data_IF_433421471590
#
_entry.id   IF_433421471590
#
_cell.length_a   1.000
_cell.length_b   1.000
_cell.length_c   1.000
_cell.angle_alpha   90.00
_cell.angle_beta   90.00
_cell.angle_gamma   90.00
#
_symmetry.space_group_name_H-M   'P 1'
#
loop_
_entity.id
_entity.type
_entity.pdbx_description
1 polymer ?
#
# COMPACT_ATOMS: atom_id res chain seq x y z
N UNK A 1 -25.57 41.83 -37.24
CA UNK A 1 -26.08 40.88 -35.70
C UNK A 1 -25.48 41.03 -34.70
N UNK A 2 -24.90 41.01 -33.28
CA UNK A 2 -23.83 40.73 -33.01
C UNK A 2 -24.53 39.29 -31.80
N UNK A 3 -23.80 38.34 -31.83
CA UNK A 3 -24.36 37.12 -31.11
C UNK A 3 -23.51 37.44 -29.54
N UNK A 4 -24.57 37.49 -28.41
CA UNK A 4 -23.72 37.57 -27.01
C UNK A 4 -22.51 36.57 -27.13
N UNK A 5 -21.80 36.87 -26.73
CA UNK A 5 -21.04 36.04 -26.20
C UNK A 5 -21.52 35.30 -24.31
N UNK A 6 -22.36 34.31 -24.40
CA UNK A 6 -22.90 33.78 -22.91
C UNK A 6 -21.64 33.30 -22.78
N UNK A 7 -21.09 33.63 -21.66
CA UNK A 7 -20.29 32.74 -20.84
C UNK A 7 -20.78 31.62 -20.07
N UNK A 8 -21.35 30.61 -20.87
CA UNK A 8 -21.86 29.34 -20.58
C UNK A 8 -20.80 28.90 -19.50
N UNK A 9 -20.72 28.84 -18.01
CA UNK A 9 -19.97 28.59 -17.04
C UNK A 9 -20.01 26.71 -17.18
N UNK A 10 -19.14 26.61 -17.53
CA UNK A 10 -19.28 24.95 -17.77
C UNK A 10 -19.33 23.99 -16.47
N UNK A 11 -20.81 23.31 -16.38
CA UNK A 11 -21.28 22.93 -15.33
C UNK A 11 -20.72 21.27 -15.86
N UNK A 12 -20.01 21.06 -16.67
CA UNK A 12 -19.61 19.86 -17.17
C UNK A 12 -18.17 19.35 -15.86
N UNK A 13 -17.62 20.56 -15.27
CA UNK A 13 -16.29 20.66 -14.82
C UNK A 13 -17.20 20.49 -12.99
N UNK A 14 -17.91 20.76 -12.55
CA UNK A 14 -18.70 20.56 -11.09
C UNK A 14 -19.01 19.33 -10.84
N UNK A 15 -19.32 18.62 -11.81
CA UNK A 15 -19.83 17.50 -11.25
C UNK A 15 -18.90 16.26 -11.03
N UNK A 16 -17.66 15.77 -11.72
CA UNK A 16 -17.02 14.96 -11.30
C UNK A 16 -16.31 15.37 -9.84
N UNK A 17 -16.47 16.89 -9.57
CA UNK A 17 -15.80 16.81 -7.74
C UNK A 17 -16.95 16.55 -7.08
N UNK A 18 -18.22 16.69 -7.36
CA UNK A 18 -19.13 15.91 -6.36
C UNK A 18 -19.08 14.40 -6.13
N UNK A 19 -18.90 14.07 -6.92
CA UNK A 19 -18.85 12.41 -6.92
C UNK A 19 -17.18 11.91 -5.85
N UNK A 20 -16.36 12.90 -6.57
CA UNK A 20 -14.91 12.26 -5.74
C UNK A 20 -15.20 12.67 -3.98
N UNK A 21 -15.86 13.87 -3.68
CA UNK A 21 -16.02 13.98 -2.25
C UNK A 21 -17.13 13.14 -1.60
N UNK A 22 -17.61 11.99 -2.29
CA UNK A 22 -18.92 11.26 -1.73
C UNK A 22 -17.90 9.28 -1.32
N UNK A 23 -16.87 9.68 -2.44
CA UNK A 23 -15.51 9.32 -1.80
C UNK A 23 -14.62 9.44 -1.05
N UNK A 24 -14.07 10.62 -0.90
CA UNK A 24 -12.96 11.27 -0.17
C UNK A 24 -13.83 11.32 1.27
N UNK A 25 -14.93 11.67 1.73
CA UNK A 25 -15.32 11.73 3.21
C UNK A 25 -15.39 10.80 3.97
N UNK A 26 -16.00 9.45 3.28
CA UNK A 26 -15.84 7.90 4.74
C UNK A 26 -14.33 7.91 4.87
N UNK A 27 -13.59 7.82 3.48
CA UNK A 27 -12.26 7.54 3.51
C UNK A 27 -11.49 8.86 4.15
N UNK A 28 -11.75 10.06 4.67
CA UNK A 28 -10.98 10.37 5.22
C UNK A 28 -11.54 10.25 6.88
N UNK A 29 -12.59 10.15 7.11
CA UNK A 29 -13.68 9.63 8.67
C UNK A 29 -13.02 8.25 8.80
N UNK A 30 -12.53 7.78 7.82
CA UNK A 30 -11.78 6.26 8.44
C UNK A 30 -9.71 6.48 8.93
N UNK A 31 -9.48 6.83 8.07
CA UNK A 31 -8.40 7.73 8.38
C UNK A 31 -8.09 7.91 9.93
N UNK A 32 -9.10 9.04 10.11
CA UNK A 32 -8.75 10.41 10.93
C UNK A 32 -9.21 9.40 12.22
N UNK A 33 -10.18 8.36 11.90
CA UNK A 33 -11.08 7.46 13.60
C UNK A 33 -9.73 6.75 13.83
N UNK A 34 -8.70 5.70 12.42
CA UNK A 34 -7.86 4.65 12.92
C UNK A 34 -6.81 5.81 14.04
N UNK A 35 -6.32 6.51 13.48
CA UNK A 35 -5.39 7.51 13.95
C UNK A 35 -5.88 8.16 14.98
N UNK A 36 -6.79 8.29 15.51
CA UNK A 36 -7.67 8.99 16.45
C UNK A 36 -7.65 8.20 17.97
N UNK A 37 -7.73 6.95 17.34
CA UNK A 37 -7.97 5.76 18.10
C UNK A 37 -6.09 4.99 18.52
N UNK A 38 -5.68 5.27 17.23
CA UNK A 38 -4.15 4.76 18.11
C UNK A 38 -3.51 5.61 18.65
N UNK A 39 -3.88 7.35 18.57
CA UNK A 39 -3.24 7.98 19.30
C UNK A 39 -4.00 8.77 20.95
N UNK A 40 -5.35 8.63 19.96
CA UNK A 40 -5.85 9.73 21.35
C UNK A 40 -6.49 8.56 22.28
N UNK A 41 -7.12 7.23 22.00
CA UNK A 41 -7.65 6.35 22.84
C UNK A 41 -7.05 5.20 23.36
N UNK A 42 -6.25 4.56 22.58
CA UNK A 42 -6.12 3.00 22.81
C UNK A 42 -4.53 3.20 23.41
N UNK A 43 -4.20 2.16 24.26
CA UNK A 43 -2.82 2.27 25.03
C UNK A 43 -1.68 2.28 23.90
N UNK A 44 -0.71 3.18 23.87
CA UNK A 44 0.32 3.54 23.39
C UNK A 44 1.33 2.58 23.66
N UNK A 45 1.10 2.05 24.99
CA UNK A 45 2.52 0.85 25.49
C UNK A 45 1.82 0.01 24.84
N UNK A 46 0.84 0.02 24.22
CA UNK A 46 0.80 -1.82 23.49
C UNK A 46 1.02 -0.91 22.11
N UNK A 47 -0.13 -0.38 21.68
CA UNK A 47 0.42 -0.04 20.12
C UNK A 47 1.52 0.33 19.29
N UNK A 48 2.19 0.87 20.36
CA UNK A 48 3.40 1.41 20.00
C UNK A 48 5.05 0.35 20.46
N UNK A 49 4.49 -0.06 20.99
CA UNK A 49 5.48 -0.82 22.15
C UNK A 49 6.97 0.21 22.90
N UNK A 50 5.87 1.11 23.39
CA UNK A 50 6.82 1.58 24.17
C UNK A 50 7.59 0.81 25.53
N UNK A 51 8.72 1.64 25.65
CA UNK A 51 9.69 0.60 26.88
C UNK A 51 9.52 -1.03 26.48
N UNK A 52 8.90 -1.43 25.62
CA UNK A 52 8.77 -2.96 25.09
C UNK A 52 10.58 -3.72 24.98
N UNK A 53 11.03 -4.77 25.86
CA UNK A 53 11.52 -5.38 25.61
C UNK A 53 11.93 -5.86 24.41
N UNK A 54 12.52 -5.63 23.52
CA UNK A 54 12.99 -6.04 21.75
C UNK A 54 13.90 -6.88 21.87
N UNK A 55 14.83 -6.77 22.49
CA UNK A 55 15.91 -7.78 22.43
C UNK A 55 17.13 -6.84 22.19
N UNK A 56 18.38 -7.49 22.25
CA UNK A 56 19.52 -6.62 21.88
C UNK A 56 19.63 -5.62 20.63
N UNK A 57 18.91 -6.21 19.76
CA UNK A 57 18.83 -5.34 18.47
C UNK A 57 18.11 -4.72 18.27
N UNK A 58 17.43 -3.72 19.21
CA UNK A 58 16.53 -2.56 19.69
C UNK A 58 16.07 -2.29 20.60
N UNK A 59 17.68 -1.80 21.47
CA UNK A 59 17.82 -1.49 22.80
C UNK A 59 16.62 -0.27 23.53
N UNK A 60 16.57 0.54 22.54
CA UNK A 60 15.59 1.66 22.89
C UNK A 60 14.18 1.53 22.39
N UNK A 61 13.25 1.60 23.22
CA UNK A 61 11.96 1.38 22.68
C UNK A 61 11.06 2.89 23.34
N UNK A 62 11.67 3.54 23.90
CA UNK A 62 11.37 4.73 24.20
C UNK A 62 10.19 5.52 23.58
N UNK A 63 9.32 6.35 23.68
CA UNK A 63 8.26 6.87 22.69
C UNK A 63 8.99 7.86 21.51
N UNK A 64 10.25 8.35 21.62
CA UNK A 64 11.00 8.88 20.41
C UNK A 64 12.50 8.33 20.03
N UNK A 65 12.09 6.80 20.26
CA UNK A 65 13.59 6.65 19.73
C UNK A 65 13.28 6.21 18.13
N UNK A 66 14.46 5.50 17.09
CA UNK A 66 14.43 5.70 16.30
C UNK A 66 12.92 4.14 15.84
N UNK A 67 13.29 3.41 16.56
CA UNK A 67 12.12 2.33 16.39
C UNK A 67 10.68 2.95 16.47
N UNK A 68 10.84 3.46 17.74
CA UNK A 68 8.87 3.66 17.96
C UNK A 68 8.66 4.68 16.98
N UNK A 69 9.44 6.07 16.78
CA UNK A 69 9.34 6.54 15.91
C UNK A 69 9.03 6.49 14.10
N UNK A 70 9.37 4.93 13.95
CA UNK A 70 9.28 4.40 12.98
C UNK A 70 8.04 3.95 13.09
N UNK A 71 7.03 3.58 14.08
CA UNK A 71 5.98 3.17 14.25
C UNK A 71 5.29 4.34 13.85
N UNK A 72 4.87 4.97 14.61
CA UNK A 72 3.98 5.94 13.71
C UNK A 72 3.89 6.72 12.66
N UNK A 73 4.88 6.76 11.66
CA UNK A 73 4.44 6.71 10.51
C UNK A 73 4.04 5.39 10.22
N UNK A 74 4.66 4.20 10.28
CA UNK A 74 3.94 2.90 9.58
C UNK A 74 2.30 3.18 9.98
N UNK A 75 2.06 3.88 11.09
CA UNK A 75 0.30 4.22 11.34
C UNK A 75 -0.24 4.51 10.15
N UNK A 76 0.22 5.64 9.87
CA UNK A 76 -0.17 6.02 8.17
C UNK A 76 -0.42 5.18 7.64
N UNK A 77 0.75 4.32 7.06
CA UNK A 77 0.20 3.31 5.90
C UNK A 77 -0.83 2.28 6.38
N UNK A 78 -0.92 1.75 7.43
CA UNK A 78 -1.53 0.56 7.77
C UNK A 78 -3.08 0.91 7.80
N UNK A 79 -3.13 2.75 8.35
CA UNK A 79 -4.79 3.61 7.97
C UNK A 79 -4.55 2.94 6.69
N UNK A 80 -3.41 4.03 5.69
CA UNK A 80 -3.93 3.71 3.74
C UNK A 80 -4.24 2.24 3.75
N UNK A 81 -3.59 1.12 4.04
CA UNK A 81 -4.02 -0.45 3.94
C UNK A 81 -5.57 -0.27 3.81
N UNK A 82 -5.83 -0.19 5.54
CA UNK A 82 -7.80 -0.01 5.32
C UNK A 82 -8.31 0.39 4.34
N UNK A 83 -8.47 1.66 4.34
CA UNK A 83 -8.74 2.73 3.25
C UNK A 83 -8.80 1.56 1.89
N UNK A 84 -7.64 1.19 1.48
CA UNK A 84 -6.96 0.58 0.32
C UNK A 84 -8.27 -0.32 -0.26
N UNK A 85 -8.17 -1.37 0.97
CA UNK A 85 -9.05 -2.75 0.76
C UNK A 85 -10.60 -2.15 0.74
N UNK A 86 -11.06 -1.21 1.50
CA UNK A 86 -12.40 -1.10 1.45
C UNK A 86 -13.23 -0.39 0.17
N UNK A 87 -11.71 0.95 -0.15
CA UNK A 87 -12.02 1.12 -1.24
C UNK A 87 -12.17 0.43 -2.43
N UNK A 88 -11.52 -0.04 -2.26
CA UNK A 88 -11.51 -1.18 -3.76
C UNK A 88 -12.39 -2.07 -3.96
N UNK A 89 -12.84 -2.78 -2.61
CA UNK A 89 -14.29 -3.64 -2.43
C UNK A 89 -15.46 -2.83 -2.69
N UNK A 90 -16.01 -1.65 -2.51
CA UNK A 90 -16.68 -0.94 -2.72
C UNK A 90 -16.52 -0.81 -3.91
N UNK A 91 -15.28 -0.23 -4.75
CA UNK A 91 -16.14 0.30 -6.07
C UNK A 91 -16.08 -1.20 -6.93
N UNK A 92 -15.05 -2.22 -6.53
CA UNK A 92 -15.64 -3.59 -7.58
C UNK A 92 -17.39 -3.73 -7.07
N UNK A 93 -17.93 -3.97 -6.15
CA UNK A 93 -19.07 -3.98 -5.87
C UNK A 93 -20.02 -2.73 -6.46
N UNK A 94 -19.83 -2.11 -6.09
CA UNK A 94 -20.58 -0.59 -7.31
C UNK A 94 -20.32 -0.67 -8.47
N UNK A 95 -19.68 -1.49 -8.94
CA UNK A 95 -18.90 -1.77 -10.61
C UNK A 95 -19.55 -2.81 -11.15
N UNK A 96 -20.43 -4.11 -10.00
CA UNK A 96 -21.30 -5.25 -10.30
C UNK A 96 -22.89 -4.51 -10.10
N UNK A 97 -23.06 -3.84 -9.14
CA UNK A 97 -24.53 -3.57 -9.08
C UNK A 97 -24.96 -2.40 -9.91
N UNK A 98 -24.13 -1.48 -10.31
CA UNK A 98 -24.63 -0.77 -10.90
C UNK A 98 -24.02 -0.19 -12.31
N UNK A 99 -24.73 -0.47 -13.60
CA UNK A 99 -23.92 -0.70 -15.29
C UNK A 99 -23.60 0.73 -15.24
N UNK A 100 -23.84 1.80 -15.43
CA UNK A 100 -23.46 3.02 -15.80
C UNK A 100 -22.36 3.67 -14.26
N UNK A 101 -22.27 2.77 -13.15
CA UNK A 101 -21.16 3.39 -12.77
C UNK A 101 -19.86 3.42 -12.94
N UNK A 102 -19.30 4.57 -12.58
CA UNK A 102 -17.59 5.19 -12.90
C UNK A 102 -17.03 6.09 -12.14
N UNK A 103 -15.68 5.32 -11.09
CA UNK A 103 -15.56 5.97 -10.35
C UNK A 103 -14.76 7.23 -10.38
N UNK A 104 -14.73 8.24 -9.19
CA UNK A 104 -13.97 9.18 -9.93
C UNK A 104 -12.54 8.90 -9.94
N UNK A 105 -12.06 9.71 -10.93
CA UNK A 105 -10.18 9.42 -10.93
C UNK A 105 -9.70 9.81 -9.51
N UNK A 106 -8.54 8.97 -9.05
CA UNK A 106 -7.73 8.72 -7.89
C UNK A 106 -7.38 9.74 -7.39
N UNK A 107 -6.86 10.63 -8.31
CA UNK A 107 -6.18 11.72 -7.46
C UNK A 107 -7.35 12.72 -7.22
N UNK A 108 -8.64 12.79 -7.75
CA UNK A 108 -9.48 13.70 -7.57
C UNK A 108 -9.95 13.19 -5.55
N UNK A 109 -10.11 11.93 -5.71
CA UNK A 109 -10.30 11.43 -4.17
C UNK A 109 -9.37 11.76 -3.59
N UNK A 110 -7.91 11.41 -4.20
CA UNK A 110 -6.69 11.98 -3.13
C UNK A 110 -6.81 13.61 -2.66
N UNK A 111 -6.95 14.28 -3.38
CA UNK A 111 -6.86 15.78 -3.24
C UNK A 111 -7.80 16.24 -2.08
N UNK A 112 -9.10 16.02 -2.20
CA UNK A 112 -9.89 16.46 -1.15
C UNK A 112 -9.91 15.67 0.09
N UNK A 113 -9.38 14.29 -0.18
CA UNK A 113 -8.95 13.68 1.36
C UNK A 113 -7.77 14.92 2.03
N UNK A 114 -6.75 15.07 1.07
CA UNK A 114 -4.74 15.51 1.34
C UNK A 114 -5.59 17.16 2.51
N UNK A 115 -6.55 17.44 2.41
CA UNK A 115 -6.87 18.74 2.87
C UNK A 115 -7.07 18.56 4.33
N UNK A 116 -8.28 17.55 4.94
CA UNK A 116 -8.66 17.34 6.05
C UNK A 116 -7.24 16.98 7.15
N UNK A 117 -6.90 15.89 6.20
CA UNK A 117 -5.61 14.96 6.59
C UNK A 117 -4.64 15.68 6.63
N UNK A 118 -4.13 16.76 6.32
CA UNK A 118 -3.13 17.85 6.38
C UNK A 118 -3.16 18.14 7.93
N UNK A 119 -4.39 18.50 8.25
CA UNK A 119 -4.78 19.76 9.53
C UNK A 119 -5.49 18.62 10.50
N UNK A 120 -6.08 17.83 10.26
CA UNK A 120 -6.40 16.23 11.44
C UNK A 120 -5.26 15.53 11.60
N UNK A 121 -4.48 15.15 11.14
CA UNK A 121 -3.28 14.10 11.51
C UNK A 121 -2.39 14.70 12.63
N UNK A 122 -2.11 16.18 11.89
CA UNK A 122 -1.08 17.05 13.23
C UNK A 122 -2.06 17.00 14.53
N UNK A 123 -3.41 17.80 14.61
CA UNK A 123 -4.22 18.00 15.66
C UNK A 123 -4.39 16.71 16.47
N UNK A 124 -4.41 15.64 16.22
CA UNK A 124 -4.41 14.41 17.02
C UNK A 124 -2.99 13.96 17.42
N UNK A 125 -2.12 13.97 16.61
CA UNK A 125 -0.40 13.72 17.13
C UNK A 125 -0.39 14.74 18.40
N UNK A 126 -0.13 15.55 17.59
CA UNK A 126 0.39 16.88 18.86
C UNK A 126 -0.51 17.74 19.63
N UNK A 127 -1.22 17.14 20.20
CA UNK A 127 -2.08 17.93 20.85
C UNK A 127 -3.30 16.36 22.00
N UNK A 128 -3.29 15.85 21.60
CA UNK A 128 -3.96 13.96 21.97
C UNK A 128 -3.45 13.24 22.19
N UNK A 129 -3.35 12.93 23.86
CA UNK A 129 -3.11 12.20 24.73
C UNK A 129 -1.41 12.58 25.11
N UNK A 130 -0.94 11.64 26.16
CA UNK A 130 0.42 11.60 25.99
C UNK A 130 1.98 10.57 26.07
N UNK A 131 3.16 10.93 25.60
CA UNK A 131 3.28 12.22 25.41
C UNK A 131 2.65 12.19 24.24
N UNK A 132 2.65 13.98 23.56
CA UNK A 132 2.39 14.15 22.45
C UNK A 132 3.50 14.07 20.85
N UNK A 133 3.54 14.42 19.76
CA UNK A 133 4.37 13.79 19.11
C UNK A 133 4.95 15.08 18.70
N UNK A 134 5.84 15.27 18.09
CA UNK A 134 7.08 16.27 17.88
C UNK A 134 6.69 16.60 16.41
N UNK A 135 7.10 17.80 15.88
CA UNK A 135 6.46 18.15 14.64
C UNK A 135 7.03 17.45 13.83
N UNK A 136 8.15 17.14 13.89
CA UNK A 136 8.95 16.39 12.74
C UNK A 136 8.16 14.57 12.69
N UNK A 137 7.89 14.01 13.47
CA UNK A 137 7.01 12.89 13.18
C UNK A 137 5.46 13.17 13.14
N UNK A 138 4.73 14.13 13.29
CA UNK A 138 3.90 14.12 12.98
C UNK A 138 3.80 14.19 12.16
N UNK A 139 4.85 15.56 10.64
CA UNK A 139 4.69 15.25 9.55
C UNK A 139 5.30 14.19 8.92
N UNK A 140 6.04 13.05 9.78
CA UNK A 140 6.08 12.08 9.06
C UNK A 140 4.95 11.01 9.05
N UNK A 141 3.59 10.72 9.94
CA UNK A 141 2.86 10.60 9.48
C UNK A 141 1.57 11.03 8.70
N UNK A 142 2.06 12.28 8.44
CA UNK A 142 0.93 12.95 7.31
C UNK A 142 1.43 12.64 6.29
N UNK A 143 2.58 12.27 6.01
CA UNK A 143 3.55 12.51 4.45
C UNK A 143 3.18 11.37 4.16
N UNK A 144 3.53 9.85 5.51
CA UNK A 144 3.09 8.39 4.84
C UNK A 144 1.95 8.05 4.52
N UNK A 145 0.94 8.98 5.10
CA UNK A 145 -0.36 9.05 5.48
C UNK A 145 -0.89 9.24 3.64
N UNK A 146 -0.55 10.64 3.33
CA UNK A 146 -0.91 11.20 2.00
C UNK A 146 -0.26 10.13 1.08
N UNK A 147 0.88 9.73 0.78
CA UNK A 147 1.73 8.98 0.12
C UNK A 147 1.03 7.57 0.10
N UNK A 148 0.30 7.00 1.08
CA UNK A 148 -0.37 5.12 1.18
C UNK A 148 -1.71 5.69 0.62
N UNK A 149 -2.21 6.73 0.98
CA UNK A 149 -3.70 7.22 0.37
C UNK A 149 -3.49 7.73 -1.33
N UNK A 150 -2.39 7.81 -1.91
CA UNK A 150 -2.47 8.20 -3.35
C UNK A 150 -2.41 6.55 -3.84
N UNK A 151 -1.78 5.81 -2.96
CA UNK A 151 -1.21 4.36 -3.45
C UNK A 151 -2.73 3.53 -3.50
N UNK A 152 -3.59 3.45 -2.15
CA UNK A 152 -4.94 3.11 -1.64
C UNK A 152 -5.83 3.77 -2.92
N UNK A 153 -6.13 4.56 -3.71
CA UNK A 153 -6.90 4.92 -4.45
C UNK A 153 -6.82 4.38 -5.96
N UNK A 154 -5.61 4.22 -6.27
CA UNK A 154 -5.27 3.69 -7.55
C UNK A 154 -6.28 2.46 -8.14
N UNK A 155 -6.43 1.24 -7.36
CA UNK A 155 -7.59 0.11 -7.80
C UNK A 155 -8.42 0.06 -8.07
N UNK A 156 -9.20 1.27 -7.07
CA UNK A 156 -10.61 1.11 -7.80
C UNK A 156 -11.19 1.44 -8.95
N UNK A 157 -10.53 2.46 -9.77
CA UNK A 157 -10.95 2.10 -11.25
C UNK A 157 -10.83 1.12 -11.88
N UNK A 158 -10.15 0.07 -12.21
CA UNK A 158 -9.87 -1.54 -12.37
C UNK A 158 -10.85 -2.15 -11.46
N UNK A 159 -10.73 -2.09 -10.29
CA UNK A 159 -12.12 -2.40 -9.50
C UNK A 159 -13.33 -2.87 -9.97
N UNK A 160 -13.93 -1.34 -10.57
CA UNK A 160 -15.19 -1.22 -10.83
C UNK A 160 -15.24 -1.33 -12.31
N UNK A 161 -14.36 -1.31 -13.05
CA UNK A 161 -14.41 -1.20 -14.78
C UNK A 161 -14.19 -2.66 -15.31
N UNK A 162 -13.20 -3.03 -14.52
CA UNK A 162 -12.28 -4.16 -14.70
C UNK A 162 -11.98 -5.29 -14.24
N UNK A 163 -13.27 -5.77 -13.24
CA UNK A 163 -12.82 -6.76 -12.59
C UNK A 163 -11.99 -8.30 -12.86
N UNK A 164 -12.19 -8.45 -14.22
CA UNK A 164 -11.24 -10.05 -14.24
C UNK A 164 -10.13 -9.57 -14.08
N UNK A 165 -9.52 -8.41 -14.30
CA UNK A 165 -8.30 -8.08 -14.09
C UNK A 165 -7.52 -7.63 -12.79
N UNK A 166 -8.73 -7.29 -11.78
CA UNK A 166 -8.09 -7.58 -10.46
C UNK A 166 -7.58 -8.60 -9.71
N UNK A 167 -8.13 -9.89 -10.11
CA UNK A 167 -7.34 -10.66 -9.62
C UNK A 167 -6.17 -11.33 -9.80
N UNK A 168 -5.93 -11.36 -11.44
CA UNK A 168 -4.45 -12.03 -12.11
C UNK A 168 -3.50 -10.55 -11.29
N UNK A 169 -4.24 -9.17 -11.40
CA UNK A 169 -3.20 -8.06 -10.57
C UNK A 169 -2.86 -8.44 -8.69
N UNK A 170 -3.65 -9.22 -8.12
CA UNK A 170 -3.35 -9.05 -6.97
C UNK A 170 -2.61 -10.40 -7.07
N UNK A 171 -2.88 -11.51 -7.72
CA UNK A 171 -1.99 -12.47 -7.50
C UNK A 171 -0.18 -11.93 -8.00
N UNK A 172 -0.33 -11.51 -9.22
CA UNK A 172 1.15 -10.97 -9.39
C UNK A 172 1.70 -9.84 -8.71
N UNK A 173 0.58 -9.25 -7.88
CA UNK A 173 0.92 -8.42 -6.61
C UNK A 173 1.91 -9.11 -5.28
N UNK A 174 1.26 -10.18 -5.65
CA UNK A 174 1.94 -11.25 -4.22
C UNK A 174 3.18 -11.65 -4.50
N UNK A 175 3.17 -12.06 -5.90
CA UNK A 175 4.64 -12.84 -6.34
C UNK A 175 5.56 -11.45 -6.17
N UNK A 176 5.36 -10.33 -6.57
CA UNK A 176 6.29 -9.24 -6.52
C UNK A 176 6.46 -8.38 -5.33
N UNK A 177 5.33 -8.33 -4.33
CA UNK A 177 5.61 -8.15 -2.69
C UNK A 177 6.67 -9.34 -1.82
N UNK A 178 6.14 -10.47 -2.30
CA UNK A 178 6.89 -11.34 -1.77
C UNK A 178 8.62 -11.31 -2.15
N UNK A 179 9.37 -10.79 -3.09
CA UNK A 179 10.54 -10.69 -4.35
C UNK A 179 10.80 -9.45 -2.83
N UNK A 180 9.97 -7.66 -3.13
CA UNK A 180 10.16 -6.69 -2.80
C UNK A 180 10.92 -7.14 -1.28
N UNK A 181 9.84 -7.56 -0.42
CA UNK A 181 9.70 -7.30 1.44
C UNK A 181 11.34 -8.40 1.39
N UNK A 182 11.36 -9.66 0.47
CA UNK A 182 12.64 -10.26 0.91
C UNK A 182 13.79 -9.69 0.69
N UNK A 183 13.66 -8.87 -0.50
CA UNK A 183 15.02 -8.07 -0.89
C UNK A 183 15.44 -7.26 0.68
N UNK A 184 14.16 -6.46 0.74
CA UNK A 184 14.66 -5.83 2.28
C UNK A 184 15.19 -6.97 3.25
N UNK A 185 14.91 -7.76 3.94
CA UNK A 185 15.57 -8.62 4.60
C UNK A 185 17.06 -8.99 4.33
N UNK A 186 17.84 -9.33 2.72
CA UNK A 186 18.71 -9.31 2.29
C UNK A 186 20.05 -8.26 3.19
N UNK A 187 19.25 -6.78 3.02
CA UNK A 187 20.09 -5.69 3.51
C UNK A 187 20.45 -6.48 5.28
N UNK A 188 19.88 -6.65 6.09
CA UNK A 188 20.01 -7.50 7.50
C UNK A 188 20.36 -8.42 7.51
N UNK A 189 20.48 -9.08 6.23
CA UNK A 189 21.54 -10.64 6.10
C UNK A 189 22.34 -10.72 7.73
N UNK A 190 23.00 -10.14 7.32
CA UNK A 190 24.86 -10.02 7.96
C UNK A 190 24.60 -9.70 9.42
N UNK A 191 23.28 -8.71 9.99
CA UNK A 191 23.21 -8.13 11.29
C UNK A 191 22.45 -9.49 11.88
N UNK A 192 20.87 -10.40 11.05
CA UNK A 192 21.00 -11.24 11.35
C UNK A 192 21.47 -12.52 11.61
N UNK A 193 22.21 -13.04 10.96
CA UNK A 193 23.10 -14.71 11.13
C UNK A 193 23.93 -13.94 11.77
N UNK A 194 24.51 -13.24 12.66
CA UNK A 194 25.71 -12.52 13.58
C UNK A 194 24.76 -12.85 15.12
N UNK A 195 23.18 -12.59 14.73
CA UNK A 195 22.53 -13.14 16.23
C UNK A 195 21.51 -14.25 15.98
N UNK A 196 22.18 -15.30 15.27
CA UNK A 196 21.63 -16.39 15.44
C UNK A 196 20.31 -16.90 14.44
N UNK A 197 20.34 -15.80 13.92
CA UNK A 197 19.07 -15.45 13.32
C UNK A 197 18.77 -16.37 11.69
N UNK A 198 19.23 -17.82 11.96
CA UNK A 198 19.34 -18.32 10.26
C UNK A 198 17.77 -18.57 9.77
N UNK A 199 16.85 -18.98 10.87
CA UNK A 199 15.24 -18.59 10.39
C UNK A 199 14.86 -18.13 9.19
N UNK A 200 15.47 -16.77 10.09
CA UNK A 200 15.23 -15.37 9.11
C UNK A 200 16.15 -15.40 7.52
N UNK A 201 16.81 -15.59 7.54
CA UNK A 201 17.39 -16.03 6.20
C UNK A 201 16.71 -17.15 4.84
N UNK A 202 16.20 -17.96 5.94
CA UNK A 202 15.23 -18.76 5.11
C UNK A 202 13.99 -18.22 4.54
N UNK A 203 13.20 -17.38 5.47
CA UNK A 203 12.42 -17.17 5.12
C UNK A 203 12.36 -16.01 3.91
N UNK A 204 13.82 -15.13 3.82
CA UNK A 204 13.69 -14.35 3.21
C UNK A 204 14.03 -15.06 1.34
N UNK A 205 14.66 -16.25 1.48
CA UNK A 205 15.30 -17.02 0.54
C UNK A 205 13.95 -17.91 -0.09
N UNK A 206 13.43 -17.90 0.55
CA UNK A 206 11.58 -18.94 0.12
C UNK A 206 10.98 -17.81 0.02
N UNK A 207 10.87 -16.35 0.29
CA UNK A 207 10.00 -15.13 -0.05
C UNK A 207 10.57 -14.80 -1.83
N UNK A 208 12.14 -15.28 -1.94
CA UNK A 208 12.47 -14.91 -3.51
C UNK A 208 12.47 -15.64 -3.88
N UNK A 209 12.43 -16.93 -4.22
CA UNK A 209 12.31 -18.07 -4.83
C UNK A 209 10.91 -18.61 -4.65
N UNK A 210 9.94 -18.17 -4.04
CA UNK A 210 8.25 -18.40 -3.99
C UNK A 210 7.98 -17.27 -4.65
N UNK A 211 8.33 -16.02 -4.85
CA UNK A 211 7.86 -14.71 -5.39
C UNK A 211 8.05 -15.22 -6.51
N UNK A 212 9.66 -15.65 -7.02
CA UNK A 212 9.71 -15.73 -8.13
C UNK A 212 8.90 -17.50 -9.07
N UNK A 213 8.67 -18.08 -8.01
CA UNK A 213 7.87 -19.28 -8.26
C UNK A 213 6.29 -19.12 -8.57
N UNK A 214 5.39 -18.54 -8.16
CA UNK A 214 4.30 -17.74 -8.55
C UNK A 214 4.13 -16.45 -9.53
N UNK A 215 5.32 -15.53 -9.71
CA UNK A 215 5.07 -14.88 -11.00
C UNK A 215 5.46 -15.91 -12.42
N UNK A 216 6.26 -16.71 -12.16
CA UNK A 216 5.85 -17.95 -13.56
C UNK A 216 4.81 -18.64 -13.31
N UNK A 217 4.30 -19.37 -12.54
CA UNK A 217 3.35 -19.77 -12.06
C UNK A 217 2.16 -18.86 -12.74
N UNK A 218 2.05 -17.42 -12.51
CA UNK A 218 0.92 -16.61 -12.96
C UNK A 218 1.10 -16.67 -14.46
N UNK A 219 2.17 -16.45 -15.06
CA UNK A 219 2.58 -16.36 -16.28
C UNK A 219 2.35 -17.36 -17.28
N UNK A 220 2.20 -18.71 -16.74
CA UNK A 220 1.70 -19.72 -17.38
C UNK A 220 0.15 -20.07 -17.38
N UNK A 221 -0.16 -19.51 -16.27
CA UNK A 221 -1.77 -18.92 -16.03
C UNK A 221 -2.51 -18.26 -17.31
N UNK A 222 -1.66 -17.10 -17.39
CA UNK A 222 -2.14 -16.12 -18.37
C UNK A 222 -1.95 -16.82 -20.03
N UNK A 223 -0.70 -17.48 -20.21
CA UNK A 223 -0.75 -18.76 -21.58
C UNK A 223 -1.86 -19.33 -21.64
N UNK A 224 -2.07 -20.35 -20.56
CA UNK A 224 -2.97 -21.08 -20.07
C UNK A 224 -4.48 -21.08 -20.40
N UNK A 225 -4.73 -19.99 -19.69
CA UNK A 225 -6.45 -19.23 -19.81
C UNK A 225 -6.73 -18.23 -20.15
N UNK A 226 -5.83 -17.65 -20.84
CA UNK A 226 -5.92 -16.28 -21.56
C UNK A 226 -6.32 -14.86 -21.19
N UNK A 227 -5.55 -15.40 -19.84
CA UNK A 227 -5.92 -14.17 -18.54
C UNK A 227 -5.47 -12.79 -19.55
N UNK A 228 -6.48 -11.47 -19.00
CA UNK A 228 -5.77 -10.33 -19.78
C UNK A 228 -4.41 -9.62 -19.95
N UNK A 229 -4.18 -8.99 -20.82
CA UNK A 229 -2.48 -8.25 -20.79
C UNK A 229 -2.54 -7.56 -19.94
N UNK A 230 -1.58 -7.43 -19.07
CA UNK A 230 -1.27 -6.56 -17.94
C UNK A 230 -0.36 -5.35 -17.89
N UNK A 231 -0.38 -4.41 -17.85
CA UNK A 231 0.86 -3.58 -17.88
C UNK A 231 1.69 -3.78 -16.72
N UNK A 232 3.41 -2.79 -17.13
CA UNK A 232 4.49 -3.51 -16.07
C UNK A 232 4.44 -2.65 -15.06
N UNK A 233 3.50 -1.12 -15.06
CA UNK A 233 3.73 0.00 -14.39
C UNK A 233 2.14 -0.54 -13.24
N UNK A 234 1.37 -1.20 -13.90
CA UNK A 234 -0.11 -1.72 -13.16
C UNK A 234 0.74 -3.37 -12.06
N UNK A 235 1.31 -4.14 -12.76
CA UNK A 235 2.35 -5.08 -12.28
C UNK A 235 2.62 -4.55 -10.54
N UNK A 236 4.12 -3.32 -11.04
CA UNK A 236 4.71 -3.14 -10.29
C UNK A 236 3.78 -2.53 -8.94
N UNK A 237 2.84 -1.60 -9.75
CA UNK A 237 2.11 -0.97 -8.55
C UNK A 237 1.62 -2.05 -7.75
N UNK A 238 0.74 -2.93 -8.00
CA UNK A 238 0.17 -4.09 -7.26
C UNK A 238 1.21 -4.41 -6.04
N UNK A 239 2.33 -4.76 -6.88
CA UNK A 239 3.12 -5.21 -5.53
C UNK A 239 3.95 -4.31 -4.73
N UNK A 240 3.57 -3.20 -5.24
CA UNK A 240 3.98 -2.27 -4.41
C UNK A 240 2.67 -1.65 -3.32
N UNK A 241 1.21 -1.92 -3.83
CA UNK A 241 0.24 -1.94 -3.18
C UNK A 241 0.08 -2.61 -1.83
N UNK A 242 0.30 -3.92 -1.77
CA UNK A 242 0.31 -5.13 -0.98
C UNK A 242 1.87 -5.22 -0.28
N UNK A 243 3.12 -4.52 -0.51
CA UNK A 243 4.08 -5.07 0.28
C UNK A 243 3.92 -3.51 1.16
N UNK A 244 3.55 -2.33 0.84
CA UNK A 244 3.52 -1.25 1.44
C UNK A 244 1.88 -0.77 1.69
N UNK A 245 1.15 -1.31 1.89
CA UNK A 245 -0.32 -1.11 2.23
C UNK A 245 -0.82 -2.54 2.77
N UNK A 246 -1.44 -3.27 2.41
CA UNK A 246 -1.74 -4.85 2.96
C UNK A 246 -1.13 -5.23 3.56
N UNK A 247 0.20 -5.41 3.67
CA UNK A 247 1.24 -6.17 4.59
C UNK A 247 1.21 -5.89 6.32
N UNK A 248 1.65 -4.00 5.97
CA UNK A 248 1.34 -3.57 7.34
C UNK A 248 -0.04 -3.46 7.75
N UNK A 249 -1.00 -3.66 7.43
CA UNK A 249 -2.33 -4.09 7.53
C UNK A 249 -2.58 -5.23 7.67
N UNK A 250 -2.50 -6.29 7.49
CA UNK A 250 -2.41 -7.70 7.85
C UNK A 250 -1.06 -8.09 8.99
N UNK A 251 -0.07 -7.66 9.13
CA UNK A 251 0.84 -7.80 10.17
C UNK A 251 0.00 -6.76 11.62
N UNK A 252 -0.45 -5.50 11.50
CA UNK A 252 -1.26 -5.20 12.79
C UNK A 252 -2.48 -6.25 13.19
N UNK A 253 -3.04 -6.57 12.13
CA UNK A 253 -4.89 -7.41 12.46
C UNK A 253 -4.38 -8.80 12.48
N UNK A 254 -3.22 -9.33 12.05
CA UNK A 254 -3.05 -11.23 11.96
C UNK A 254 -1.86 -11.78 12.64
N UNK A 255 -0.57 -10.34 12.88
CA UNK A 255 0.77 -11.23 13.13
C UNK A 255 0.81 -10.70 15.15
N UNK A 256 0.21 -9.75 15.31
CA UNK A 256 0.07 -8.74 16.41
C UNK A 256 -0.09 -9.86 17.65
N UNK A 257 0.27 -10.95 17.98
CA UNK A 257 0.34 -12.19 19.24
C UNK A 257 -1.15 -11.31 20.13
N UNK A 258 -2.03 -10.58 19.18
CA UNK A 258 -3.01 -10.31 20.24
C UNK A 258 -3.14 -8.95 20.82
N UNK A 259 -1.82 -8.17 21.22
CA UNK A 259 -1.73 -6.98 21.03
C UNK A 259 -2.09 -5.74 19.84
N UNK A 260 -2.07 -6.30 18.87
CA UNK A 260 -2.66 -5.34 18.06
C UNK A 260 -1.83 -3.96 17.53
N UNK A 261 -0.52 -4.55 17.43
CA UNK A 261 0.76 -3.28 17.44
C UNK A 261 0.79 -3.04 16.20
N UNK A 262 1.37 -1.61 15.98
CA UNK A 262 2.16 -1.12 14.44
C UNK A 262 3.78 -1.64 14.16
N UNK A 263 3.35 -2.44 13.46
CA UNK A 263 5.00 -2.94 12.97
C UNK A 263 5.63 -2.05 13.01
N UNK A 264 7.02 -1.65 13.08
CA UNK A 264 8.39 -0.98 13.12
C UNK A 264 8.63 -0.97 11.47
N UNK A 265 9.08 -0.16 11.09
CA UNK A 265 9.46 0.29 9.31
C UNK A 265 10.40 -0.74 8.44
N UNK A 266 11.43 -1.30 9.45
CA UNK A 266 13.04 -2.31 9.18
C UNK A 266 12.46 -3.54 8.45
N UNK A 267 10.43 -4.41 8.80
CA UNK A 267 10.10 -5.06 8.33
C UNK A 267 9.94 -4.26 6.93
N UNK A 268 9.38 -3.74 6.33
CA UNK A 268 8.69 -3.21 4.87
C UNK A 268 9.74 -2.34 4.46
N UNK A 269 10.94 -1.52 4.84
CA UNK A 269 11.77 -0.79 3.79
C UNK A 269 13.22 -1.44 4.48
N UNK A 270 14.04 -1.24 3.56
CA UNK A 270 15.57 -1.22 3.44
C UNK A 270 15.81 0.29 4.22
N UNK A 271 16.95 0.04 5.87
CA UNK A 271 17.15 1.03 6.25
C UNK A 271 18.27 1.98 5.43
N UNK A 272 18.67 1.74 4.05
CA UNK A 272 19.04 2.61 3.26
C UNK A 272 18.93 3.25 1.97
N UNK A 273 18.69 4.40 2.11
CA UNK A 273 17.75 4.81 0.65
C UNK A 273 18.21 3.99 -0.86
N UNK A 274 19.23 4.01 -1.08
CA UNK A 274 20.12 3.36 -2.21
C UNK A 274 19.69 2.03 -1.86
N UNK A 275 19.48 1.33 -1.13
CA UNK A 275 18.95 -0.32 -1.58
C UNK A 275 17.55 -0.37 -1.51
N UNK A 276 17.14 0.67 -0.83
CA UNK A 276 15.13 0.68 -1.28
C UNK A 276 14.92 1.53 -2.62
N UNK A 277 15.60 2.30 -3.11
CA UNK A 277 15.78 2.43 -4.82
C UNK A 277 16.19 1.24 -5.62
N UNK A 278 17.19 0.80 -5.39
CA UNK A 278 17.64 -0.40 -6.00
C UNK A 278 16.47 -1.95 -5.63
N UNK A 279 15.84 -1.91 -5.06
CA UNK A 279 14.83 -2.63 -4.66
C UNK A 279 13.25 -2.60 -5.85
N UNK A 280 13.30 -1.44 -5.64
CA UNK A 280 12.19 -0.77 -5.94
C UNK A 280 12.49 -1.16 -8.07
N UNK A 281 13.92 -0.55 -8.61
CA UNK A 281 14.35 -1.08 -9.69
C UNK A 281 14.33 -2.45 -10.07
N UNK A 282 14.98 -3.30 -9.18
CA UNK A 282 14.58 -4.93 -9.54
C UNK A 282 13.33 -5.39 -9.87
N UNK A 283 12.36 -4.46 -8.56
CA UNK A 283 10.70 -5.21 -8.88
C UNK A 283 10.33 -4.26 -10.25
N UNK A 284 10.14 -3.11 -10.85
CA UNK A 284 10.49 -2.30 -11.94
C UNK A 284 10.61 -3.38 -13.20
N UNK A 285 11.92 -4.25 -13.11
CA UNK A 285 12.23 -4.60 -14.24
C UNK A 285 11.80 -6.64 -14.00
N UNK A 286 11.70 -6.77 -13.45
CA UNK A 286 10.57 -7.94 -12.85
C UNK A 286 9.50 -7.61 -13.83
N UNK A 287 8.55 -6.81 -13.22
CA UNK A 287 7.53 -6.83 -13.85
C UNK A 287 7.00 -6.04 -15.09
N UNK A 288 8.77 -5.36 -15.82
CA UNK A 288 8.64 -5.38 -17.16
C UNK A 288 8.76 -6.36 -18.03
N UNK A 289 9.94 -7.43 -17.47
CA UNK A 289 10.02 -8.58 -17.76
C UNK A 289 9.03 -9.68 -18.20
N UNK A 290 8.34 -9.87 -17.30
CA UNK A 290 7.07 -10.78 -16.99
C UNK A 290 5.93 -9.96 -18.24
N UNK A 291 5.48 -8.98 -18.33
CA UNK A 291 4.84 -8.48 -19.01
C UNK A 291 5.44 -8.27 -20.84
N UNK A 292 6.55 -8.41 -21.07
CA UNK A 292 7.43 -8.89 -21.85
C UNK A 292 7.30 -10.26 -22.45
N UNK A 293 7.33 -11.02 -21.71
CA UNK A 293 7.87 -12.49 -22.07
C UNK A 293 6.17 -13.04 -22.09
N UNK A 294 4.90 -12.67 -21.46
CA UNK A 294 3.44 -13.17 -21.96
C UNK A 294 3.51 -13.32 -23.05
N UNK A 295 3.05 -12.30 -24.10
CA UNK A 295 2.41 -12.69 -24.91
C UNK A 295 3.41 -13.23 -26.28
N UNK A 296 5.08 -13.28 -25.86
CA UNK A 296 5.19 -14.06 -26.99
C UNK A 296 5.09 -16.09 -26.26
N UNK A 297 4.68 -16.10 -25.22
CA UNK A 297 4.91 -17.43 -24.86
C UNK A 297 2.90 -17.64 -25.63
N UNK A 298 2.39 -16.70 -25.43
CA UNK A 298 0.64 -17.17 -25.83
C UNK A 298 0.54 -17.07 -27.41
N UNK A 299 1.55 -16.25 -28.28
CA UNK A 299 2.07 -16.87 -29.63
C UNK A 299 2.33 -18.19 -30.04
N UNK A 300 3.30 -18.60 -29.03
CA UNK A 300 4.31 -19.84 -29.43
C UNK A 300 2.73 -20.89 -28.56
N UNK A 301 2.39 -21.23 -27.59
CA UNK A 301 1.17 -21.83 -27.50
C UNK A 301 0.31 -22.24 -28.06
N UNK A 302 -0.11 -21.27 -28.92
CA UNK A 302 -1.37 -21.06 -30.18
C UNK A 302 -0.54 -21.75 -31.51
N UNK A 303 0.25 -21.51 -31.62
CA UNK A 303 0.97 -21.78 -32.88
C UNK A 303 1.21 -23.47 -33.70
N UNK A 304 1.85 -24.08 -31.13
CA UNK A 304 1.49 -25.39 -31.26
C UNK A 304 0.42 -26.40 -30.90
N UNK A 305 -1.09 -25.64 -30.73
CA UNK A 305 -2.28 -26.35 -30.57
C UNK A 305 -2.98 -26.19 -31.49
N UNK A 306 -2.87 -25.20 -32.95
CA UNK A 306 -3.25 -25.34 -34.70
C UNK A 306 -2.84 -26.30 -35.26
#
# INVERSE_FOLDING_TARGET
MIQPGGASGDLTTARPWRSALFHAVPLTALILYLLYHWFAIADRYIVFLYYHDMGPLYPDTSPFSAVTSSRYWMAGLVASGAAMMLYTFENWLLGRIIRSYRPPTWWRVWALCAVPLVIGIPSITMNVNQPTLPLSNALQVTCTTLIGLALATLPGKVAASQPNKLLPLAVDGWGMMLVMLSLVGVELLSRRRSNGGIWWVQIMALGIVGGGALLLATTALHVWRGWPALSARSVFLAGACEAYLLMPLLHHVSFSNRYYYITDKDNFFASRIGVQLIIWLIAAGLAWGITRLRPRLVTRFRANVT
#
